data_IF_591773554588
#
_entry.id   IF_591773554588
#
_cell.length_a   1.000
_cell.length_b   1.000
_cell.length_c   1.000
_cell.angle_alpha   90.00
_cell.angle_beta   90.00
_cell.angle_gamma   90.00
#
_symmetry.space_group_name_H-M   'P 1'
#
loop_
_entity.id
_entity.type
_entity.pdbx_description
1 polymer ?
#
# COMPACT_ATOMS: atom_id res chain seq x y z
N UNK A 1 -17.74 -2.98 7.24
CA UNK A 1 -17.09 -2.10 6.27
C UNK A 1 -16.91 -3.41 5.38
N UNK A 2 -17.28 -3.99 4.49
CA UNK A 2 -16.64 -5.34 4.04
C UNK A 2 -15.97 -4.96 2.65
N UNK A 3 -14.78 -5.28 2.66
CA UNK A 3 -13.59 -5.54 2.36
C UNK A 3 -13.03 -6.42 1.67
N UNK A 4 -12.30 -6.06 0.34
CA UNK A 4 -11.54 -7.60 -0.57
C UNK A 4 -10.67 -6.76 -1.32
N UNK A 5 -9.82 -7.83 -1.17
CA UNK A 5 -8.23 -7.77 -2.72
C UNK A 5 -8.11 -8.94 -3.39
N UNK A 6 -7.39 -8.53 -4.32
CA UNK A 6 -7.22 -9.75 -4.95
C UNK A 6 -5.91 -10.12 -5.00
N UNK A 7 -5.60 -11.85 -5.13
CA UNK A 7 -4.11 -12.81 -5.53
C UNK A 7 -4.52 -12.66 -7.03
N UNK A 8 -4.23 -11.74 -7.69
CA UNK A 8 -4.71 -12.32 -9.01
C UNK A 8 -3.50 -12.84 -10.20
N UNK A 9 -2.92 -13.83 -11.07
CA UNK A 9 -2.27 -14.35 -11.45
C UNK A 9 -1.82 -13.23 -12.45
N UNK A 10 -0.69 -12.81 -12.67
CA UNK A 10 -0.09 -11.84 -14.16
C UNK A 10 0.45 -12.22 -15.08
N UNK A 11 0.56 -11.96 -16.11
CA UNK A 11 1.45 -12.31 -17.70
C UNK A 11 1.48 -10.99 -18.07
N UNK A 12 2.11 -11.66 -19.42
CA UNK A 12 2.42 -10.20 -20.39
C UNK A 12 1.61 -9.49 -21.03
N UNK A 13 0.51 -10.24 -20.96
CA UNK A 13 -0.90 -9.47 -21.52
C UNK A 13 -1.92 -8.27 -21.18
N UNK A 14 -1.19 -7.37 -21.29
CA UNK A 14 -1.94 -6.51 -20.67
C UNK A 14 -4.18 -6.62 -20.47
N UNK A 15 -3.97 -6.87 -21.50
CA UNK A 15 -5.59 -6.91 -22.04
C UNK A 15 -6.28 -8.04 -21.04
N UNK A 16 -5.25 -9.41 -20.88
CA UNK A 16 -5.58 -10.53 -20.26
C UNK A 16 -5.66 -9.96 -18.44
N UNK A 17 -4.82 -9.56 -18.10
CA UNK A 17 -4.63 -8.68 -17.11
C UNK A 17 -5.98 -8.24 -16.60
N UNK A 18 -6.34 -7.36 -17.21
CA UNK A 18 -7.36 -6.26 -17.01
C UNK A 18 -8.32 -7.05 -17.21
N UNK A 19 -8.46 -7.80 -17.63
CA UNK A 19 -10.03 -8.87 -17.79
C UNK A 19 -10.43 -9.50 -16.50
N UNK A 20 -8.88 -10.26 -15.58
CA UNK A 20 -8.75 -10.92 -14.47
C UNK A 20 -9.28 -10.10 -13.81
N UNK A 21 -8.82 -8.87 -14.00
CA UNK A 21 -8.93 -8.26 -12.13
C UNK A 21 -10.44 -7.52 -12.39
N UNK A 22 -11.19 -7.42 -13.88
CA UNK A 22 -12.45 -6.83 -13.76
C UNK A 22 -13.34 -8.03 -13.43
N UNK A 23 -12.96 -9.49 -14.00
CA UNK A 23 -13.75 -10.64 -13.31
C UNK A 23 -14.12 -10.64 -11.86
N UNK A 24 -12.65 -10.45 -11.33
CA UNK A 24 -12.70 -10.46 -9.63
C UNK A 24 -13.50 -9.15 -8.99
N UNK A 25 -13.16 -7.91 -9.75
CA UNK A 25 -13.86 -7.56 -8.91
C UNK A 25 -15.47 -7.35 -9.08
N UNK A 26 -16.17 -7.98 -9.97
CA UNK A 26 -17.49 -8.06 -10.00
C UNK A 26 -17.85 -8.88 -9.22
N UNK A 27 -17.21 -10.01 -8.90
CA UNK A 27 -17.67 -11.39 -8.56
C UNK A 27 -17.59 -11.24 -6.53
N UNK A 28 -16.41 -10.22 -6.27
CA UNK A 28 -16.52 -9.67 -5.14
C UNK A 28 -17.87 -8.46 -4.85
N UNK A 29 -17.76 -7.81 -5.34
CA UNK A 29 -18.79 -7.03 -5.49
C UNK A 29 -20.18 -7.65 -5.21
N UNK A 30 -20.54 -8.42 -6.03
CA UNK A 30 -21.75 -10.19 -5.78
C UNK A 30 -22.01 -9.97 -4.51
N UNK A 31 -20.52 -10.76 -4.12
CA UNK A 31 -20.27 -11.18 -2.44
C UNK A 31 -20.48 -10.18 -1.31
N UNK A 32 -20.92 -8.74 -1.84
CA UNK A 32 -21.07 -7.84 -1.41
C UNK A 32 -20.17 -6.74 -0.51
N UNK A 33 -19.03 -6.95 -1.22
CA UNK A 33 -18.14 -5.92 -1.12
C UNK A 33 -18.13 -4.56 -1.21
N UNK A 34 -17.49 -3.58 -0.67
CA UNK A 34 -17.42 -2.47 -0.73
C UNK A 34 -16.52 -1.63 -1.00
N UNK A 35 -15.41 -2.19 -1.27
CA UNK A 35 -14.47 -1.64 -1.23
C UNK A 35 -13.11 -2.66 -1.39
N UNK A 36 -12.50 -2.74 -2.78
CA UNK A 36 -11.61 -3.29 -3.75
C UNK A 36 -10.56 -3.56 -3.78
N UNK A 37 -9.60 -4.07 -3.55
CA UNK A 37 -7.87 -3.50 -3.89
C UNK A 37 -7.37 -4.81 -4.60
N UNK A 38 -6.37 -3.76 -5.89
CA UNK A 38 -5.98 -4.74 -6.73
C UNK A 38 -4.25 -5.03 -6.43
N UNK A 39 -3.67 -5.47 -6.70
CA UNK A 39 -2.20 -5.91 -6.22
C UNK A 39 -1.62 -4.82 -7.38
N UNK A 40 0.28 -4.51 -6.92
CA UNK A 40 0.91 -3.89 -7.72
C UNK A 40 1.20 -3.98 -8.70
N UNK A 41 1.26 -3.19 -10.09
CA UNK A 41 1.58 -3.37 -11.30
C UNK A 41 0.80 -4.12 -11.96
N UNK A 42 -0.40 -4.43 -11.28
CA UNK A 42 -1.45 -5.82 -12.38
C UNK A 42 -1.33 -5.71 -13.44
N UNK A 43 -1.44 -4.98 -14.25
CA UNK A 43 -1.61 -4.61 -15.92
C UNK A 43 -0.15 -4.92 -16.56
N UNK A 44 0.94 -5.61 -15.41
CA UNK A 44 2.26 -5.15 -16.46
C UNK A 44 3.29 -6.47 -15.70
N UNK A 45 4.04 -6.85 -16.26
CA UNK A 45 5.12 -7.85 -15.66
C UNK A 45 5.95 -6.47 -14.85
N UNK A 46 6.57 -7.20 -13.77
CA UNK A 46 7.26 -6.43 -12.68
C UNK A 46 8.47 -7.25 -12.96
N UNK A 47 8.69 -5.92 -13.65
CA UNK A 47 10.27 -5.73 -14.34
C UNK A 47 10.57 -4.26 -14.64
N UNK A 48 12.02 -3.39 -14.19
CA UNK A 48 12.35 -2.38 -14.85
C UNK A 48 12.34 -2.24 -16.63
N UNK A 49 12.29 -3.57 -17.33
CA UNK A 49 12.71 -3.30 -18.80
C UNK A 49 11.11 -3.10 -19.25
N UNK A 50 9.73 -3.38 -18.32
CA UNK A 50 8.66 -3.80 -19.00
C UNK A 50 7.85 -2.23 -18.47
N UNK A 51 8.07 -2.06 -17.47
CA UNK A 51 7.61 -0.32 -17.44
C UNK A 51 7.18 0.82 -17.97
N UNK A 52 8.39 0.60 -18.88
CA UNK A 52 8.31 2.14 -20.13
C UNK A 52 7.10 1.57 -21.02
N UNK A 53 7.08 0.42 -21.30
CA UNK A 53 6.16 -0.10 -22.34
C UNK A 53 4.50 -0.56 -22.26
N UNK A 54 4.50 -0.65 -20.83
CA UNK A 54 3.25 -0.63 -19.97
C UNK A 54 2.58 1.09 -19.35
N UNK A 55 3.78 1.77 -19.82
CA UNK A 55 3.17 2.96 -18.75
C UNK A 55 1.98 3.50 -19.81
N UNK A 56 0.61 4.34 -19.02
CA UNK A 56 -0.44 4.89 -19.52
C UNK A 56 -0.62 6.20 -18.94
N UNK A 57 -1.04 7.06 -19.80
CA UNK A 57 -1.32 8.74 -19.04
C UNK A 57 -2.45 9.02 -18.31
N UNK A 58 -2.66 9.26 -17.55
CA UNK A 58 -3.57 9.15 -16.98
C UNK A 58 -4.31 9.94 -16.97
N UNK A 59 -4.47 10.62 -17.84
CA UNK A 59 -5.26 12.03 -18.44
C UNK A 59 -5.84 12.25 -19.69
N UNK A 60 -6.80 12.54 -20.15
CA UNK A 60 -8.11 12.72 -19.49
C UNK A 60 -8.84 11.87 -18.59
N UNK A 61 -9.60 13.42 -17.44
CA UNK A 61 -10.73 12.48 -17.02
C UNK A 61 -12.24 13.15 -17.42
N UNK A 62 -12.87 12.22 -17.83
CA UNK A 62 -12.70 10.89 -17.57
C UNK A 62 -11.88 10.43 -18.41
N UNK A 63 -11.89 8.80 -18.29
CA UNK A 63 -10.38 8.15 -18.61
C UNK A 63 -10.67 7.93 -20.50
N UNK A 64 -9.80 8.04 -21.31
CA UNK A 64 -9.93 7.49 -22.44
C UNK A 64 -9.44 6.26 -22.59
N UNK A 65 -10.43 5.64 -23.39
CA UNK A 65 -10.16 3.69 -23.44
C UNK A 65 -8.98 3.56 -24.54
N UNK A 66 -8.78 4.39 -25.24
CA UNK A 66 -7.55 3.65 -26.37
C UNK A 66 -6.10 4.60 -25.76
N UNK A 67 -6.33 5.84 -25.52
CA UNK A 67 -4.97 6.32 -24.71
C UNK A 67 -4.77 5.21 -23.67
N UNK A 68 -5.55 5.04 -22.42
CA UNK A 68 -5.15 4.87 -21.21
C UNK A 68 -6.11 3.58 -21.09
N UNK A 69 -6.02 2.37 -21.43
CA UNK A 69 -6.97 1.51 -21.53
C UNK A 69 -7.48 0.77 -20.06
N UNK A 70 -6.43 0.65 -19.00
CA UNK A 70 -6.00 0.26 -18.19
C UNK A 70 -6.90 1.62 -16.71
N UNK A 71 -6.21 2.47 -17.50
CA UNK A 71 -7.14 3.41 -16.25
C UNK A 71 -8.64 3.83 -16.53
N UNK A 72 -8.83 3.26 -18.29
CA UNK A 72 -10.36 3.09 -18.45
C UNK A 72 -11.41 2.44 -17.93
N UNK A 73 -10.32 0.60 -17.88
CA UNK A 73 -10.95 -0.16 -17.35
C UNK A 73 -11.63 -0.14 -15.85
N UNK A 74 -10.21 0.56 -15.07
CA UNK A 74 -10.31 0.56 -13.77
C UNK A 74 -12.13 0.93 -13.41
N UNK A 75 -12.33 2.52 -14.14
CA UNK A 75 -13.02 3.87 -14.07
C UNK A 75 -14.27 2.72 -13.76
N UNK A 76 -14.16 1.53 -15.30
CA UNK A 76 -15.70 0.90 -15.33
C UNK A 76 -15.89 -0.02 -14.24
N UNK A 77 -14.80 -0.73 -13.85
CA UNK A 77 -14.60 -2.08 -12.92
C UNK A 77 -15.88 -1.24 -11.85
N UNK A 78 -15.39 0.28 -11.43
CA UNK A 78 -15.46 0.54 -9.84
C UNK A 78 -17.22 1.06 -10.05
N UNK A 79 -17.13 1.31 -11.32
CA UNK A 79 -18.70 1.92 -11.68
C UNK A 79 -20.13 0.82 -12.08
N UNK A 80 -19.02 -0.10 -12.67
CA UNK A 80 -19.96 -1.40 -12.84
C UNK A 80 -20.38 -2.66 -11.96
N UNK A 81 -19.21 -2.60 -10.80
CA UNK A 81 -19.31 -3.17 -9.41
C UNK A 81 -20.48 -2.09 -8.17
N UNK A 82 -20.56 -0.46 -8.52
CA UNK A 82 -20.56 -0.02 -7.47
C UNK A 82 -20.19 -0.11 -6.43
N UNK A 83 -18.97 0.16 -6.28
CA UNK A 83 -17.52 -0.44 -5.47
C UNK A 83 -16.44 1.04 -5.23
N UNK A 84 -16.09 1.10 -3.88
CA UNK A 84 -14.72 1.89 -4.23
C UNK A 84 -13.51 0.57 -5.13
N UNK A 85 -12.84 1.13 -5.62
CA UNK A 85 -11.60 0.96 -6.09
C UNK A 85 -10.51 1.15 -5.76
N UNK A 86 -9.46 0.45 -5.33
CA UNK A 86 -8.36 0.55 -4.90
C UNK A 86 -7.03 0.20 -6.30
N UNK A 87 -6.76 1.18 -6.97
CA UNK A 87 -6.90 0.03 -8.47
C UNK A 87 -5.25 -0.51 -8.64
N UNK A 88 -4.87 -0.49 -7.33
CA UNK A 88 -3.48 -1.54 -7.08
C UNK A 88 -2.82 -0.18 -7.51
N UNK A 89 -1.74 -0.96 -8.16
CA UNK A 89 -1.05 0.32 -9.38
C UNK A 89 -0.19 -0.50 -10.54
N UNK A 90 -0.30 0.95 -11.24
CA UNK A 90 0.22 0.73 -12.63
C UNK A 90 1.09 1.94 -13.04
N UNK A 91 2.31 1.07 -13.86
CA UNK A 91 3.38 2.12 -14.60
C UNK A 91 2.65 3.46 -15.28
N UNK A 92 2.54 4.40 -15.03
CA UNK A 92 1.79 5.96 -15.67
C UNK A 92 3.32 6.06 -16.09
N UNK A 93 2.65 7.16 -16.82
CA UNK A 93 3.76 8.34 -18.08
C UNK A 93 3.18 9.89 -17.81
N UNK A 94 3.63 10.16 -16.60
CA UNK A 94 3.56 11.80 -16.54
C UNK A 94 3.30 12.57 -18.28
N UNK A 95 2.59 13.45 -18.08
CA UNK A 95 2.44 14.12 -19.65
C UNK A 95 3.61 15.29 -19.89
N UNK A 96 3.67 15.86 -18.80
CA UNK A 96 4.69 16.90 -19.19
C UNK A 96 6.15 16.99 -18.75
N UNK A 97 6.76 15.91 -18.37
CA UNK A 97 7.90 15.52 -17.70
C UNK A 97 8.35 14.27 -18.65
N UNK A 98 7.35 13.76 -19.01
CA UNK A 98 7.76 12.02 -19.54
C UNK A 98 8.15 11.20 -18.77
N UNK A 99 8.45 11.52 -17.08
CA UNK A 99 8.34 10.56 -16.57
C UNK A 99 7.34 9.25 -16.32
N UNK A 100 8.39 8.18 -15.65
CA UNK A 100 7.62 7.08 -15.23
C UNK A 100 7.49 7.37 -13.71
N UNK A 101 6.10 6.62 -13.08
CA UNK A 101 5.89 6.45 -11.93
C UNK A 101 4.93 5.44 -12.18
N UNK A 102 5.27 4.88 -10.56
CA UNK A 102 4.64 3.75 -10.40
C UNK A 102 3.59 4.00 -9.28
N UNK A 103 2.19 4.27 -9.95
CA UNK A 103 0.50 5.09 -9.39
C UNK A 103 -0.47 3.93 -9.44
N UNK A 104 -0.71 4.08 -7.92
CA UNK A 104 -1.91 3.53 -7.88
C UNK A 104 -3.28 4.93 -7.93
N UNK A 105 -4.20 4.71 -8.17
CA UNK A 105 -5.69 5.40 -8.33
C UNK A 105 -6.62 4.75 -7.83
N UNK A 106 -7.61 5.71 -6.69
CA UNK A 106 -8.89 5.23 -6.30
C UNK A 106 -10.07 5.90 -7.11
N UNK A 107 -10.75 4.95 -7.33
CA UNK A 107 -11.97 4.93 -7.63
C UNK A 107 -13.29 5.13 -7.31
N UNK A 108 -13.89 6.20 -6.98
CA UNK A 108 -15.10 5.75 -6.43
C UNK A 108 -16.58 4.80 -6.90
N UNK A 109 -17.61 4.49 -6.54
CA UNK A 109 -18.96 4.03 -7.18
C UNK A 109 -19.09 4.36 -7.96
N UNK A 110 -19.11 5.76 -8.28
CA UNK A 110 -19.56 6.32 -9.78
C UNK A 110 -18.25 6.32 -11.01
N UNK A 111 -17.10 5.47 -10.49
CA UNK A 111 -16.01 5.03 -11.27
C UNK A 111 -15.18 6.80 -11.93
N UNK A 112 -15.42 7.49 -10.95
CA UNK A 112 -14.67 9.04 -10.33
C UNK A 112 -13.58 9.01 -9.73
N UNK A 113 -12.35 8.76 -10.72
CA UNK A 113 -11.20 9.61 -9.38
C UNK A 113 -10.96 10.44 -8.42
N UNK A 114 -11.44 9.66 -7.32
CA UNK A 114 -11.08 10.81 -6.22
C UNK A 114 -9.60 10.86 -5.46
N UNK A 115 -8.55 10.23 -5.89
CA UNK A 115 -7.42 10.57 -5.17
C UNK A 115 -6.15 9.09 -6.13
N UNK A 116 -4.74 9.84 -5.81
CA UNK A 116 -3.85 8.88 -6.63
C UNK A 116 -2.67 8.96 -5.57
N UNK A 117 -1.59 7.76 -5.66
CA UNK A 117 -0.99 7.95 -5.40
C UNK A 117 0.70 7.51 -5.99
N UNK A 118 1.48 8.60 -6.31
CA UNK A 118 2.71 8.22 -6.90
C UNK A 118 3.73 7.45 -5.62
N UNK A 119 4.39 5.99 -5.98
CA UNK A 119 5.31 5.13 -4.87
C UNK A 119 6.31 6.66 -5.05
N UNK A 120 6.14 6.46 -3.47
CA UNK A 120 7.13 7.42 -2.56
C UNK A 120 8.89 7.06 -2.38
N UNK A 121 8.71 5.97 -2.14
CA UNK A 121 10.01 4.97 -2.15
C UNK A 121 10.31 3.86 -3.46
N UNK A 122 11.33 3.91 -3.99
CA UNK A 122 11.68 2.99 -4.74
C UNK A 122 12.33 2.04 -4.12
N UNK A 123 11.70 0.67 -4.60
CA UNK A 123 13.03 -0.46 -4.24
C UNK A 123 13.92 -1.03 -5.53
N UNK A 124 15.12 0.31 -4.53
CA UNK A 124 16.36 -0.30 -5.22
C UNK A 124 17.13 -1.49 -4.10
N UNK A 125 17.87 -2.31 -4.41
CA UNK A 125 18.12 -3.18 -3.50
C UNK A 125 18.90 -4.04 -4.19
N UNK A 126 20.01 -4.60 -3.39
CA UNK A 126 21.01 -5.43 -3.91
C UNK A 126 21.94 -6.14 -2.51
N UNK A 127 20.94 -7.40 -3.06
CA UNK A 127 21.35 -8.92 -2.24
C UNK A 127 22.23 -9.82 -2.97
N UNK A 128 22.25 -10.72 -2.11
CA UNK A 128 23.34 -11.76 -2.39
C UNK A 128 22.28 -12.47 -3.74
N UNK A 129 23.02 -12.37 -4.62
CA UNK A 129 21.62 -12.66 -5.90
C UNK A 129 21.20 -11.99 -6.66
N UNK A 130 20.43 -10.89 -6.04
CA UNK A 130 19.31 -10.24 -6.28
C UNK A 130 19.57 -8.82 -6.74
N UNK A 131 19.90 -8.05 -7.53
CA UNK A 131 19.87 -6.65 -7.76
C UNK A 131 18.45 -6.19 -8.44
N UNK A 132 18.05 -5.22 -7.95
CA UNK A 132 16.33 -4.73 -8.50
C UNK A 132 16.89 -3.38 -8.16
N UNK A 133 16.43 -2.27 -9.59
CA UNK A 133 16.23 -0.86 -9.10
C UNK A 133 15.46 -0.53 -10.00
N UNK A 134 14.77 0.11 -9.27
CA UNK A 134 13.12 0.45 -9.93
C UNK A 134 13.60 2.18 -10.22
N UNK A 135 14.60 2.70 -9.55
CA UNK A 135 15.24 4.07 -10.07
C UNK A 135 16.22 4.01 -11.52
N UNK A 136 16.21 3.03 -12.21
CA UNK A 136 16.71 2.99 -13.45
C UNK A 136 15.25 2.93 -14.36
N UNK A 137 14.52 3.06 -14.29
CA UNK A 137 13.20 3.72 -14.84
C UNK A 137 11.98 4.38 -14.37
N UNK A 138 11.96 4.27 -13.01
CA UNK A 138 10.70 5.15 -12.17
C UNK A 138 11.13 6.14 -11.15
N UNK A 139 10.38 7.16 -11.31
CA UNK A 139 10.62 8.36 -10.87
C UNK A 139 10.07 8.36 -9.17
N UNK A 140 10.60 8.82 -8.14
CA UNK A 140 10.12 8.72 -7.33
C UNK A 140 8.14 9.39 -7.16
N UNK A 141 7.42 9.56 -6.15
CA UNK A 141 6.45 10.52 -5.78
C UNK A 141 7.32 11.36 -4.60
N UNK A 142 5.88 12.54 -4.64
CA UNK A 142 6.51 13.55 -3.63
C UNK A 142 5.27 14.05 -2.63
N UNK A 143 4.43 13.26 -2.53
CA UNK A 143 3.77 13.35 -1.75
C UNK A 143 3.02 11.80 -0.97
N UNK A 144 2.82 12.16 0.73
CA UNK A 144 1.86 11.09 1.41
C UNK A 144 0.83 11.22 0.84
N UNK A 145 -0.36 10.24 0.64
CA UNK A 145 -1.40 10.56 0.51
C UNK A 145 -2.40 9.51 1.00
N UNK A 146 -3.46 10.07 1.20
CA UNK A 146 -4.71 10.19 2.30
C UNK A 146 -6.09 10.43 1.72
N UNK A 147 -6.94 9.20 1.55
CA UNK A 147 -8.20 9.68 0.27
C UNK A 147 -9.25 9.25 1.50
N UNK A 148 -9.87 10.41 1.07
CA UNK A 148 -11.66 9.99 1.86
C UNK A 148 -12.67 9.52 1.17
N UNK A 149 -13.22 8.45 1.56
CA UNK A 149 -14.33 7.29 1.09
C UNK A 149 -15.78 7.63 1.67
N UNK A 150 -15.65 9.08 1.75
CA UNK A 150 -17.13 9.61 2.12
C UNK A 150 -17.43 9.02 3.35
N UNK A 151 -19.01 7.76 2.66
CA UNK A 151 -19.59 7.27 3.86
C UNK A 151 -18.06 6.33 4.71
N UNK A 152 -17.18 5.93 4.29
CA UNK A 152 -16.44 5.13 4.92
C UNK A 152 -15.26 5.71 5.95
N UNK A 153 -14.74 7.10 5.73
CA UNK A 153 -13.94 7.87 5.97
C UNK A 153 -12.58 7.52 5.35
N UNK A 154 -11.44 8.17 6.03
CA UNK A 154 -10.23 8.37 5.23
C UNK A 154 -9.66 6.78 5.56
N UNK A 155 -8.51 6.46 4.05
CA UNK A 155 -7.79 5.72 4.21
C UNK A 155 -6.45 6.36 3.94
N UNK A 156 -5.42 5.81 4.36
CA UNK A 156 -3.92 6.04 3.78
C UNK A 156 -3.29 5.25 2.51
N UNK A 157 -2.59 5.22 1.70
CA UNK A 157 -2.25 5.10 0.22
C UNK A 157 -0.99 4.85 0.91
N UNK A 158 -0.24 3.26 0.76
CA UNK A 158 1.48 3.18 0.08
C UNK A 158 1.41 2.38 -1.14
N UNK A 159 2.44 2.41 -1.77
CA UNK A 159 2.84 1.17 -2.45
C UNK A 159 4.09 0.51 -2.23
N UNK A 160 3.98 -0.74 -1.80
CA UNK A 160 4.81 -1.94 -1.62
C UNK A 160 5.64 -1.57 -0.40
N UNK A 161 7.03 -1.22 -1.14
CA UNK A 161 8.10 -0.85 -0.41
C UNK A 161 7.99 0.28 0.64
N UNK A 162 6.88 1.35 0.09
CA UNK A 162 6.50 2.63 1.09
C UNK A 162 5.99 1.86 2.79
N UNK A 163 5.55 0.77 2.83
CA UNK A 163 5.82 -0.09 4.12
C UNK A 163 6.24 0.19 5.16
N UNK A 164 7.70 -0.11 4.51
CA UNK A 164 9.36 -0.04 5.13
C UNK A 164 9.40 1.26 6.38
N UNK A 165 8.76 2.28 5.57
CA UNK A 165 9.24 3.45 5.96
C UNK A 165 7.97 3.95 7.19
N UNK A 166 7.98 3.74 8.54
CA UNK A 166 6.90 4.35 9.14
C UNK A 166 6.47 5.69 9.35
N UNK A 167 7.05 6.67 8.57
CA UNK A 167 6.59 7.99 8.66
C UNK A 167 5.55 8.29 8.01
N UNK A 168 5.37 7.65 6.55
CA UNK A 168 3.82 7.84 6.10
C UNK A 168 2.85 7.31 6.82
N UNK A 169 3.14 6.23 7.38
CA UNK A 169 2.01 5.69 8.68
C UNK A 169 1.24 5.89 9.78
N UNK A 170 2.42 6.63 10.18
CA UNK A 170 1.93 7.60 11.48
C UNK A 170 1.56 9.02 10.80
N UNK A 171 1.89 9.94 9.48
CA UNK A 171 0.95 10.66 9.31
C UNK A 171 -0.64 10.78 8.84
N UNK A 172 -0.55 9.53 8.29
CA UNK A 172 -1.69 8.95 7.28
C UNK A 172 -2.89 8.91 8.94
N UNK A 173 -2.27 7.75 9.88
CA UNK A 173 -2.96 7.36 11.05
C UNK A 173 -3.72 8.72 12.01
N UNK A 174 -2.64 9.81 11.85
CA UNK A 174 -2.80 11.16 12.26
C UNK A 174 -3.57 12.03 11.69
N UNK A 175 -3.47 11.73 10.41
CA UNK A 175 -4.92 12.69 9.30
C UNK A 175 -6.19 12.40 9.52
N UNK A 176 -6.05 10.72 10.49
CA UNK A 176 -7.61 10.47 10.60
C UNK A 176 -7.73 9.20 9.72
N UNK A 177 -6.89 8.90 8.85
CA UNK A 177 -6.78 7.47 8.39
C UNK A 177 -7.03 6.00 9.20
N UNK A 178 -8.29 5.11 8.62
CA UNK A 178 -9.26 3.93 9.55
C UNK A 178 -8.07 2.90 9.17
N UNK A 179 -7.64 3.07 7.71
CA UNK A 179 -7.09 1.75 7.35
C UNK A 179 -5.74 2.72 6.44
N UNK A 180 -4.67 2.10 6.53
CA UNK A 180 -3.72 1.54 5.79
C UNK A 180 -3.61 0.49 4.40
N UNK A 181 -3.54 1.18 3.02
CA UNK A 181 -3.53 0.30 2.02
C UNK A 181 -2.13 0.29 1.08
N UNK A 182 -1.49 -0.80 1.22
CA UNK A 182 -0.62 -1.16 0.23
C UNK A 182 -0.54 -2.33 -0.57
N UNK A 183 -0.80 -2.32 -2.40
CA UNK A 183 -0.46 -2.86 -3.13
C UNK A 183 0.66 -3.28 -3.12
N UNK A 184 1.28 -4.50 -3.47
CA UNK A 184 2.66 -4.61 -3.22
C UNK A 184 2.80 -5.66 -4.17
N UNK A 185 4.00 -6.08 -4.43
CA UNK A 185 4.79 -7.16 -4.77
C UNK A 185 6.63 -7.16 -4.14
N UNK A 186 6.27 -8.09 -2.73
CA UNK A 186 7.39 -8.34 -2.54
C UNK A 186 7.81 -9.66 -2.92
N UNK A 187 8.88 -10.20 -3.46
CA UNK A 187 9.79 -11.71 -3.74
C UNK A 187 9.29 -12.75 -3.07
N UNK A 188 9.88 -13.77 -3.35
CA UNK A 188 10.06 -15.16 -2.63
C UNK A 188 11.38 -14.62 -1.33
N UNK A 189 12.31 -13.88 -1.72
CA UNK A 189 12.85 -13.24 -0.45
C UNK A 189 12.57 -12.58 0.36
N UNK A 190 12.42 -11.34 0.27
CA UNK A 190 11.89 -10.50 1.43
C UNK A 190 10.10 -10.54 1.78
N UNK A 191 9.42 -11.67 1.53
CA UNK A 191 7.81 -12.01 1.62
C UNK A 191 8.09 -12.94 3.04
N UNK A 192 8.69 -14.03 2.42
CA UNK A 192 8.89 -14.55 4.16
C UNK A 192 9.68 -13.90 5.57
N UNK A 193 10.45 -13.16 5.30
CA UNK A 193 11.09 -12.51 6.18
C UNK A 193 10.50 -11.06 7.16
N UNK A 194 9.52 -10.02 6.33
CA UNK A 194 8.90 -9.18 6.11
C UNK A 194 7.51 -8.69 5.89
N UNK A 195 7.14 -9.84 5.02
CA UNK A 195 5.56 -9.42 4.69
C UNK A 195 4.32 -9.13 6.02
N UNK A 196 4.41 -10.27 6.91
CA UNK A 196 3.66 -10.30 7.96
C UNK A 196 4.02 -9.29 9.16
N UNK A 197 5.78 -9.31 9.66
CA UNK A 197 6.34 -8.08 10.35
C UNK A 197 5.94 -6.99 9.97
N UNK A 198 6.21 -6.58 9.10
CA UNK A 198 5.82 -4.74 8.91
C UNK A 198 3.95 -4.49 9.02
N UNK A 199 3.38 -5.86 8.26
CA UNK A 199 2.23 -5.15 8.47
C UNK A 199 1.57 -5.40 9.28
N UNK A 200 1.90 -5.80 10.02
CA UNK A 200 1.32 -6.28 11.75
C UNK A 200 2.26 -4.84 12.98
N UNK A 201 3.21 -4.99 12.36
CA UNK A 201 3.96 -3.39 12.99
C UNK A 201 2.91 -2.25 12.76
N UNK A 202 3.16 -2.02 11.30
CA UNK A 202 1.99 -0.70 10.68
C UNK A 202 0.86 -0.92 11.71
N UNK A 203 -0.38 -1.87 11.55
CA UNK A 203 -1.51 -2.01 12.40
C UNK A 203 -1.45 -1.71 13.65
N UNK A 204 -0.61 -2.18 14.82
CA UNK A 204 -0.03 -1.89 15.84
C UNK A 204 0.43 -0.74 16.03
N UNK A 205 1.32 0.00 15.68
CA UNK A 205 2.15 1.25 16.03
C UNK A 205 0.87 2.54 16.17
N UNK A 206 0.02 2.32 14.66
CA UNK A 206 -0.94 3.28 14.54
C UNK A 206 -2.26 3.40 14.52
N UNK A 207 -2.87 1.92 15.60
CA UNK A 207 -3.86 1.72 15.62
C UNK A 207 -5.26 1.83 14.62
N UNK A 208 -4.86 1.08 13.30
CA UNK A 208 -5.25 1.35 12.15
C UNK A 208 -5.67 -0.22 12.05
N UNK A 209 -6.70 -0.38 11.19
CA UNK A 209 -6.25 -1.86 9.78
C UNK A 209 -4.89 -1.75 8.79
N UNK A 210 -4.97 -3.15 8.30
CA UNK A 210 -3.69 -2.68 6.99
C UNK A 210 -3.85 -3.62 6.39
N UNK A 211 -3.74 -3.24 5.28
CA UNK A 211 -4.37 -3.96 3.85
C UNK A 211 -3.05 -4.21 3.18
N UNK A 212 -2.93 -5.11 2.61
CA UNK A 212 -1.52 -5.61 1.64
C UNK A 212 -2.35 -6.27 0.40
N UNK A 213 -2.31 -6.27 -0.29
CA UNK A 213 -2.33 -6.74 -1.74
C UNK A 213 -1.35 -7.13 -2.45
N UNK A 214 -1.27 -8.27 -2.99
CA UNK A 214 -0.15 -8.96 -3.81
C UNK A 214 -0.79 -9.87 -5.19
N UNK A 215 -0.05 -9.83 -5.98
CA UNK A 215 -0.28 -10.85 -6.84
C UNK A 215 0.09 -12.17 -6.74
N UNK A 216 -0.20 -13.20 -7.14
CA UNK A 216 -0.12 -14.45 -7.07
C UNK A 216 1.18 -14.60 -7.51
N UNK A 217 1.55 -16.01 -6.51
CA UNK A 217 2.81 -16.38 -7.26
C UNK A 217 2.97 -17.64 -8.25
N UNK A 218 3.84 -17.14 -9.06
CA UNK A 218 4.18 -17.65 -10.58
C UNK A 218 5.86 -18.22 -10.49
N UNK A 219 6.09 -19.10 -10.69
CA UNK A 219 7.50 -19.40 -10.46
C UNK A 219 8.22 -19.14 -11.97
N UNK A 220 7.42 -19.44 -13.42
CA UNK A 220 7.45 -19.35 -14.09
C UNK A 220 7.95 -17.46 -14.41
N UNK A 221 7.80 -16.88 -13.27
CA UNK A 221 7.59 -15.36 -13.75
C UNK A 221 9.39 -15.13 -13.74
N UNK A 222 9.39 -13.86 -14.24
CA UNK A 222 11.35 -13.11 -13.85
C UNK A 222 11.18 -12.65 -12.83
N UNK A 223 10.09 -12.60 -12.26
CA UNK A 223 10.04 -11.78 -10.50
C UNK A 223 8.85 -12.24 -9.93
N UNK A 224 9.09 -13.56 -9.31
CA UNK A 224 8.75 -14.38 -8.75
C UNK A 224 7.70 -13.70 -7.18
N UNK A 225 6.56 -13.35 -7.42
CA UNK A 225 6.01 -12.37 -5.99
C UNK A 225 5.61 -13.66 -4.61
N UNK A 226 5.52 -13.09 -3.48
CA UNK A 226 5.22 -13.61 -2.45
C UNK A 226 3.88 -13.99 -2.44
N UNK A 227 2.92 -13.33 -2.74
CA UNK A 227 1.27 -13.56 -2.83
C UNK A 227 1.09 -12.98 -1.41
N UNK A 228 0.09 -14.11 -0.73
CA UNK A 228 0.06 -13.79 0.37
C UNK A 228 -0.67 -12.51 1.00
N UNK A 229 -1.64 -12.03 0.36
CA UNK A 229 -2.46 -11.17 0.44
C UNK A 229 -3.21 -11.02 1.54
N UNK A 230 -2.89 -9.79 2.44
CA UNK A 230 -3.43 -10.21 4.25
C UNK A 230 -4.20 -8.52 4.31
N UNK A 231 -4.86 -8.88 5.29
CA UNK A 231 -5.74 -8.06 6.51
C UNK A 231 -5.31 -7.96 7.81
N UNK A 232 -4.88 -7.25 8.54
CA UNK A 232 -4.14 -7.06 10.11
C UNK A 232 -5.34 -6.02 10.47
N UNK A 233 -5.77 -6.35 11.97
CA UNK A 233 -6.26 -5.11 13.22
C UNK A 233 -5.60 -4.52 13.52
N UNK A 234 -6.09 -3.67 14.10
CA UNK A 234 -5.60 -2.65 14.93
C UNK A 234 -4.92 -3.20 16.17
N UNK A 235 -4.69 -4.80 16.70
CA UNK A 235 -4.05 -5.11 17.74
C UNK A 235 -2.69 -6.06 17.05
N UNK A 236 -2.93 -5.74 15.65
CA UNK A 236 -1.76 -6.38 15.24
C UNK A 236 -2.26 -7.94 14.60
N UNK A 237 -3.43 -8.54 14.83
CA UNK A 237 -4.10 -9.64 14.71
C UNK A 237 -3.99 -10.16 13.50
N UNK A 238 -3.87 -10.94 12.48
CA UNK A 238 -4.26 -11.23 10.95
C UNK A 238 -5.42 -11.53 10.60
N UNK A 239 -6.42 -10.86 10.40
CA UNK A 239 -7.72 -11.02 10.21
C UNK A 239 -8.37 -12.31 9.07
N UNK A 240 -7.73 -12.19 8.36
CA UNK A 240 -7.51 -13.08 7.01
C UNK A 240 -6.37 -13.10 5.98
N UNK A 241 -5.88 -13.61 5.83
CA UNK A 241 -5.10 -14.44 4.49
C UNK A 241 -5.00 -15.21 3.75
N UNK A 242 -4.39 -14.65 2.24
CA UNK A 242 -4.14 -15.85 0.93
C UNK A 242 -3.21 -16.84 0.98
N UNK A 243 -3.24 -17.93 0.31
CA UNK A 243 -2.02 -18.63 0.21
C UNK A 243 -1.36 -17.84 -0.95
N UNK A 244 -0.29 -18.56 -1.40
CA UNK A 244 0.47 -18.41 -2.55
C UNK A 244 -0.43 -18.09 -3.97
N UNK A 245 -1.38 -18.64 -3.92
CA UNK A 245 -2.19 -18.65 -5.05
C UNK A 245 -2.87 -17.59 -5.54
N UNK A 246 -3.93 -17.86 -6.84
CA UNK A 246 -4.87 -16.81 -6.72
C UNK A 246 -6.30 -16.91 -6.06
N UNK A 247 -6.41 -15.58 -5.32
CA UNK A 247 -8.43 -16.22 -4.70
C UNK A 247 -8.19 -14.37 -4.21
N UNK A 248 -9.39 -14.40 -3.89
CA UNK A 248 -10.02 -13.27 -3.73
C UNK A 248 -10.32 -13.57 -2.17
N UNK A 249 -9.99 -12.57 -1.29
CA UNK A 249 -9.74 -12.46 0.52
C UNK A 249 -10.70 -11.43 0.54
N UNK A 250 -11.72 -12.02 1.93
CA UNK A 250 -12.36 -11.18 2.35
C UNK A 250 -12.25 -10.52 3.85
N UNK A 251 -12.43 -9.15 4.35
CA UNK A 251 -12.50 -8.85 5.53
C UNK A 251 -13.93 -8.15 6.04
N UNK A 252 -14.33 -8.05 7.18
CA UNK A 252 -15.00 -7.11 7.88
C UNK A 252 -14.54 -6.05 8.85
N UNK A 253 -14.37 -4.76 8.54
CA UNK A 253 -13.57 -3.82 9.27
C UNK A 253 -14.72 -3.06 10.24
N UNK A 254 -14.31 -3.14 11.72
CA UNK A 254 -15.22 -2.58 11.96
C UNK A 254 -14.98 -1.12 12.92
N UNK A 255 -15.76 -0.17 12.65
CA UNK A 255 -15.60 1.12 13.60
C UNK A 255 -15.65 1.35 15.17
N UNK A 256 -16.82 0.29 15.59
CA UNK A 256 -16.72 -0.15 17.32
C UNK A 256 -15.33 -0.52 17.81
N UNK A 257 -15.00 -1.36 17.01
CA UNK A 257 -13.60 -1.83 17.48
C UNK A 257 -12.00 -1.21 17.45
N UNK A 258 -12.45 0.15 16.09
CA UNK A 258 -11.37 0.94 16.24
C UNK A 258 -11.70 1.68 17.63
N UNK A 259 -12.63 2.17 17.65
CA UNK A 259 -12.90 3.14 18.59
C UNK A 259 -12.45 2.68 19.86
N UNK A 260 -13.24 1.72 20.54
CA UNK A 260 -12.31 0.74 21.66
C UNK A 260 -11.22 0.60 21.60
N UNK A 261 -10.26 0.02 20.76
CA UNK A 261 -8.89 -0.39 20.65
C UNK A 261 -8.31 1.66 20.80
N UNK A 262 -8.28 2.28 20.43
CA UNK A 262 -8.42 3.57 20.81
C UNK A 262 -8.46 4.09 22.21
N UNK A 263 -9.43 3.68 22.56
CA UNK A 263 -10.49 4.41 24.25
C UNK A 263 -9.11 3.40 25.07
N UNK A 264 -9.20 2.02 24.83
CA UNK A 264 -8.19 0.94 25.83
C UNK A 264 -6.81 1.21 25.88
N UNK A 265 -6.22 1.47 24.73
CA UNK A 265 -4.90 2.00 24.70
C UNK A 265 -4.90 2.73 24.14
N UNK A 266 -4.48 4.15 24.67
CA UNK A 266 -4.73 5.77 23.50
C UNK A 266 -3.41 6.16 23.24
N UNK A 267 -2.49 5.04 22.53
CA UNK A 267 -0.94 5.26 22.31
C UNK A 267 -1.27 6.78 21.53
N UNK A 268 -2.19 7.58 20.32
CA UNK A 268 -2.45 8.76 19.96
C UNK A 268 -1.57 10.35 21.18
N UNK A 269 -2.45 9.85 22.00
CA UNK A 269 -2.50 10.87 23.32
C UNK A 269 -1.74 10.90 23.89
N UNK A 270 -0.50 9.54 23.98
CA UNK A 270 0.65 9.03 24.85
C UNK A 270 1.91 9.34 24.13
N UNK A 271 1.98 10.13 22.71
CA UNK A 271 2.97 10.00 21.59
C UNK A 271 3.96 11.47 22.56
N UNK A 272 4.97 11.48 22.45
CA UNK A 272 5.46 12.66 23.20
C UNK A 272 6.44 13.11 22.11
N UNK A 273 5.68 14.15 20.56
CA UNK A 273 6.53 14.76 19.93
C UNK A 273 6.99 16.20 20.06
N UNK A 274 7.20 15.97 21.69
CA UNK A 274 8.35 17.32 22.13
C UNK A 274 9.64 16.57 22.33
N UNK A 275 9.41 15.06 21.95
CA UNK A 275 10.93 14.73 22.72
C UNK A 275 11.74 14.27 21.05
N UNK A 276 10.58 14.39 19.66
CA UNK A 276 11.14 13.90 18.82
C UNK A 276 10.69 14.79 17.64
N UNK A 277 10.79 16.45 18.04
CA UNK A 277 10.47 17.14 16.95
C UNK A 277 10.74 16.94 15.20
N UNK A 278 12.34 16.76 15.25
CA UNK A 278 12.91 16.00 13.84
C UNK A 278 13.58 15.13 13.96
N UNK A 279 13.19 14.43 13.43
CA UNK A 279 13.59 12.81 12.86
C UNK A 279 14.38 12.59 11.86
N UNK A 280 14.60 14.08 10.88
CA UNK A 280 15.30 14.08 9.71
C UNK A 280 16.64 14.54 9.73
N UNK A 281 17.27 14.85 10.77
CA UNK A 281 18.35 15.52 11.02
C UNK A 281 19.22 14.44 11.57
N UNK A 282 20.24 14.57 11.27
CA UNK A 282 21.46 13.80 11.93
C UNK A 282 21.42 13.91 13.37
N UNK A 283 21.19 13.29 14.26
CA UNK A 283 21.11 13.08 15.75
C UNK A 283 21.90 14.07 16.40
N UNK A 284 21.41 15.74 16.51
CA UNK A 284 22.26 16.08 17.44
C UNK A 284 21.63 16.23 19.00
N UNK A 285 20.90 15.43 19.50
CA UNK A 285 20.44 14.91 20.46
C UNK A 285 21.56 14.36 21.64
N UNK A 286 21.88 15.54 22.64
CA UNK A 286 22.37 15.51 23.92
C UNK A 286 21.98 13.83 24.81
N UNK A 287 23.03 12.71 24.28
CA UNK A 287 22.41 11.80 25.31
C UNK A 287 23.00 12.30 26.69
N UNK A 288 22.06 12.27 27.54
CA UNK A 288 22.03 12.33 29.00
C UNK A 288 22.68 11.07 29.26
N UNK A 289 24.19 11.59 29.68
CA UNK A 289 25.60 10.84 29.88
C UNK A 289 24.25 10.97 31.64
N UNK A 290 24.35 9.34 32.73
CA UNK A 290 24.43 9.83 33.65
C UNK A 290 25.69 10.06 34.40
N UNK A 291 25.42 11.14 35.01
CA UNK A 291 26.52 11.21 35.65
C UNK A 291 26.23 10.46 37.32
N UNK A 292 27.46 9.65 37.00
CA UNK A 292 28.18 9.01 38.27
C UNK A 292 28.20 10.06 39.41
N UNK A 293 27.89 10.20 40.49
CA UNK A 293 27.80 11.23 41.51
C UNK A 293 29.30 10.73 42.30
N UNK A 294 30.51 10.96 42.00
CA UNK A 294 31.67 10.33 42.90
C UNK A 294 31.00 10.73 43.90
N UNK A 295 30.54 9.73 45.15
CA UNK A 295 30.50 10.46 46.55
C UNK A 295 32.12 10.66 46.89
N UNK A 296 32.42 11.23 47.38
CA UNK A 296 33.35 12.34 47.94
C UNK A 296 33.83 11.33 49.74
N UNK A 297 34.13 10.48 49.82
CA UNK A 297 34.55 9.92 51.53
C UNK A 297 35.39 11.20 51.76
N UNK A 298 35.11 12.37 51.96
CA UNK A 298 35.86 13.03 53.29
C UNK A 298 35.59 12.25 54.77
N UNK A 299 36.95 11.63 55.32
CA UNK A 299 37.17 11.27 56.12
C UNK A 299 36.32 12.10 58.00
N UNK A 300 36.75 11.37 59.05
CA UNK A 300 37.30 11.74 59.95
C UNK A 300 36.92 10.63 60.78
#
# INVERSE_FOLDING_TARGET
LEVVWLTTPQGPCKLSNIETARVCVIEAAADGAKVVVLPECFNSPYSTSAFAEYAEILDPVPPDKQASPTFYAMSRMAKDAGVYLIGGSIPERDRDSNKIFNTSVVFSPLGEPVGSHRKAHLFDVDFPGMTFRESNTLSPGKAITIVDLEEYGKIGLGICFDIRFPEPAIIAARSGAFCLIYPSAFNSTTGPLHWDLLSRSRALDNQVYVMMSSQSFDPGSGYPTWGHSMVVDLSGQVLTSASRDGTIVYANLSDELLQQSRRQLPLAASRRFDLYPDISGEGSQETSTFQSGSRSSEGR
#
